data_IF_490499897205
#
_entry.id   IF_490499897205
#
_cell.length_a   1.000
_cell.length_b   1.000
_cell.length_c   1.000
_cell.angle_alpha   90.00
_cell.angle_beta   90.00
_cell.angle_gamma   90.00
#
_symmetry.space_group_name_H-M   'P 1'
#
loop_
_entity.id
_entity.type
_entity.pdbx_description
1 polymer ?
#
# COMPACT_ATOMS: atom_id res chain seq x y z
N UNK A 1 -10.94 10.00 3.01
CA UNK A 1 -10.51 9.86 1.65
C UNK A 1 -10.23 11.50 1.23
N UNK A 2 -9.03 11.81 1.39
CA UNK A 2 -8.71 13.18 0.50
C UNK A 2 -8.79 12.90 -0.65
N UNK A 3 -8.86 12.22 -1.85
CA UNK A 3 -9.15 12.28 -3.23
C UNK A 3 -10.47 11.25 -3.60
N UNK A 4 -10.45 11.56 -4.70
CA UNK A 4 -11.81 10.65 -5.73
C UNK A 4 -10.55 9.58 -6.17
N UNK A 5 -11.14 8.53 -5.65
CA UNK A 5 -10.68 7.20 -6.22
C UNK A 5 -11.62 6.82 -7.42
N UNK A 6 -10.88 6.52 -8.88
CA UNK A 6 -12.20 5.82 -9.41
C UNK A 6 -11.68 4.00 -9.76
N UNK A 7 -13.33 3.42 -9.64
CA UNK A 7 -13.44 2.12 -9.35
C UNK A 7 -13.17 1.59 -8.22
N UNK A 8 -12.50 0.18 -7.97
CA UNK A 8 -12.26 -0.56 -6.96
C UNK A 8 -11.39 -0.47 -6.13
N UNK A 9 -11.25 -0.44 -4.20
CA UNK A 9 -10.25 0.49 -3.26
C UNK A 9 -9.92 -1.19 -2.95
N UNK A 10 -8.08 -0.82 -2.84
CA UNK A 10 -7.61 -1.92 -2.03
C UNK A 10 -7.09 -1.48 -1.09
N UNK A 11 -7.33 -2.04 0.19
CA UNK A 11 -6.84 -1.65 1.14
C UNK A 11 -5.93 -3.03 2.55
N UNK A 12 -5.25 -2.16 3.30
CA UNK A 12 -4.27 -2.97 4.16
C UNK A 12 -4.19 -2.53 5.66
N UNK A 13 -4.44 -3.19 6.74
CA UNK A 13 -4.73 -3.16 7.98
C UNK A 13 -3.21 -3.52 8.66
N UNK A 14 -2.83 -2.00 9.51
CA UNK A 14 -1.59 -2.41 9.94
C UNK A 14 -1.89 -1.36 11.59
N UNK A 15 -2.00 -1.57 12.84
CA UNK A 15 -1.43 -1.35 13.85
C UNK A 15 -2.02 -0.03 14.25
N UNK A 16 -3.63 0.28 13.65
CA UNK A 16 -4.79 1.27 14.14
C UNK A 16 -4.00 2.00 13.03
N UNK A 17 -4.10 1.69 11.66
CA UNK A 17 -3.54 2.31 10.44
C UNK A 17 -4.57 1.62 8.92
N UNK A 18 -5.11 2.10 8.45
CA UNK A 18 -5.62 1.49 7.22
C UNK A 18 -5.11 2.25 5.76
N UNK A 19 -4.22 1.33 4.97
CA UNK A 19 -3.66 1.85 3.97
C UNK A 19 -4.73 1.97 2.75
N UNK A 20 -4.64 2.77 2.16
CA UNK A 20 -5.42 2.36 1.20
C UNK A 20 -4.63 2.76 -0.25
N UNK A 21 -5.62 2.23 -1.64
CA UNK A 21 -4.69 2.65 -2.90
C UNK A 21 -5.77 2.54 -4.24
N UNK A 22 -5.91 3.23 -4.82
CA UNK A 22 -6.97 2.94 -6.10
C UNK A 22 -6.95 1.85 -6.94
N UNK A 23 -7.70 0.59 -6.96
CA UNK A 23 -7.20 -0.28 -8.39
C UNK A 23 -7.32 0.80 -9.95
N UNK A 24 -6.50 0.23 -10.98
CA UNK A 24 -6.01 0.50 -12.10
C UNK A 24 -6.05 1.97 -12.36
N UNK A 25 -5.49 2.79 -10.83
CA UNK A 25 -5.12 3.81 -11.32
C UNK A 25 -3.50 3.84 -11.29
N UNK A 26 -2.78 4.97 -11.87
CA UNK A 26 -1.29 4.97 -11.41
C UNK A 26 -1.17 5.97 -10.28
N UNK A 27 -1.09 4.99 -9.32
CA UNK A 27 -1.07 5.10 -8.18
C UNK A 27 0.49 6.19 -7.81
N UNK A 28 0.75 7.19 -7.99
CA UNK A 28 1.80 8.38 -7.01
C UNK A 28 1.57 8.74 -5.69
N UNK A 29 0.67 8.28 -5.09
CA UNK A 29 0.13 8.48 -3.62
C UNK A 29 -0.57 7.87 -2.96
N UNK A 30 -0.25 7.15 -1.75
CA UNK A 30 -1.49 6.05 -1.12
C UNK A 30 -1.93 6.70 -0.46
N UNK A 31 -3.00 6.26 0.41
CA UNK A 31 -3.68 7.68 1.73
C UNK A 31 -3.91 6.73 2.23
N UNK A 32 -3.25 6.82 4.03
CA UNK A 32 -3.60 6.55 5.12
C UNK A 32 -4.62 7.12 5.60
N UNK A 33 -5.65 6.65 6.39
CA UNK A 33 -6.49 6.54 6.94
C UNK A 33 -5.78 6.08 9.00
N UNK A 34 -5.59 7.06 9.74
CA UNK A 34 -5.24 6.98 11.43
C UNK A 34 -6.54 6.55 11.87
N UNK A 35 -6.64 4.92 12.31
CA UNK A 35 -8.28 4.95 13.32
C UNK A 35 -8.02 5.39 14.46
N UNK A 36 -6.61 5.51 15.29
CA UNK A 36 -6.06 5.94 16.81
C UNK A 36 -6.13 7.12 16.65
N UNK A 37 -6.00 8.21 15.90
CA UNK A 37 -6.23 9.44 15.54
C UNK A 37 -7.29 10.10 14.85
N UNK A 38 -8.15 9.72 15.67
CA UNK A 38 -9.74 10.76 15.24
C UNK A 38 -10.24 10.81 13.70
N UNK A 39 -9.61 9.32 13.47
CA UNK A 39 -10.19 9.24 12.11
C UNK A 39 -9.58 10.09 10.64
N UNK A 40 -7.83 10.80 11.11
CA UNK A 40 -7.06 11.38 10.18
C UNK A 40 -6.51 11.03 8.88
N UNK A 41 -7.33 11.35 7.71
CA UNK A 41 -6.61 10.94 6.39
C UNK A 41 -5.62 12.04 6.03
N UNK A 42 -4.01 11.10 5.77
CA UNK A 42 -3.08 11.38 4.96
C UNK A 42 -2.79 11.20 3.94
N UNK A 43 -2.28 11.78 3.34
CA UNK A 43 -1.57 11.33 1.63
C UNK A 43 -0.03 11.06 1.80
N UNK A 44 0.51 9.71 1.31
CA UNK A 44 1.61 9.09 1.56
C UNK A 44 2.53 9.36 -0.12
N UNK A 45 2.91 10.62 -0.95
CA UNK A 45 3.33 11.37 -2.03
C UNK A 45 4.56 10.18 -2.37
N UNK A 46 4.87 9.75 -3.51
CA UNK A 46 6.38 9.60 -3.70
C UNK A 46 7.15 10.10 -4.18
N UNK A 47 7.36 11.47 -3.75
CA UNK A 47 8.17 12.46 -3.37
C UNK A 47 9.25 12.31 -2.12
N UNK A 48 7.65 11.85 -0.99
CA UNK A 48 8.44 11.40 0.51
C UNK A 48 8.61 9.88 0.40
N UNK A 49 8.36 8.70 -0.63
CA UNK A 49 8.29 7.44 -0.23
C UNK A 49 9.23 7.35 -1.54
N UNK A 50 10.19 6.11 -1.60
CA UNK A 50 10.94 5.39 -2.93
C UNK A 50 9.58 4.81 -3.62
N UNK A 51 8.30 5.07 -3.84
CA UNK A 51 7.36 4.47 -5.23
C UNK A 51 8.46 4.91 -6.19
N UNK A 52 9.04 4.28 -6.77
CA UNK A 52 10.58 4.89 -8.05
C UNK A 52 9.11 4.65 -8.87
N UNK A 53 7.64 4.68 -9.13
CA UNK A 53 7.24 4.51 -10.25
C UNK A 53 5.69 4.61 -9.60
N UNK A 54 4.95 4.98 -11.10
CA UNK A 54 3.53 4.85 -10.72
C UNK A 54 2.88 3.41 -11.22
N UNK A 55 1.89 2.99 -9.99
CA UNK A 55 1.90 1.59 -10.21
C UNK A 55 0.40 1.26 -10.67
N UNK A 56 0.31 0.37 -11.41
CA UNK A 56 -1.05 0.07 -11.70
C UNK A 56 -1.52 -1.37 -10.86
N UNK A 57 -2.38 -0.75 -9.51
CA UNK A 57 -2.61 -1.66 -8.82
C UNK A 57 -3.21 -2.68 -8.73
N UNK A 58 -3.26 -4.34 -9.11
CA UNK A 58 -3.92 -5.70 -9.26
C UNK A 58 -4.38 -6.35 -7.83
N UNK A 59 -3.34 -6.31 -7.28
CA UNK A 59 -3.99 -6.34 -5.60
C UNK A 59 -2.84 -6.23 -4.70
N UNK A 60 -3.39 -5.68 -3.32
CA UNK A 60 -2.86 -5.58 -2.25
C UNK A 60 -2.70 -6.56 -0.77
N UNK A 61 -2.23 -6.73 -0.07
CA UNK A 61 -2.30 -7.46 1.46
C UNK A 61 -1.24 -7.01 2.20
N UNK A 62 -1.55 -7.33 3.64
CA UNK A 62 -0.56 -6.94 3.98
C UNK A 62 -0.30 -8.45 5.26
N UNK A 63 1.13 -8.39 5.77
CA UNK A 63 1.87 -9.70 6.39
C UNK A 63 2.48 -8.84 7.68
N UNK A 64 2.88 -9.02 8.68
CA UNK A 64 2.92 -8.01 9.90
C UNK A 64 3.34 -6.65 9.60
N UNK A 65 4.42 -6.30 9.36
CA UNK A 65 4.83 -4.83 8.79
C UNK A 65 4.83 -4.78 7.26
N UNK A 66 5.01 -5.75 6.57
CA UNK A 66 4.93 -5.41 5.42
C UNK A 66 3.46 -5.44 4.52
N UNK A 67 3.61 -4.32 3.66
CA UNK A 67 2.75 -4.39 2.29
C UNK A 67 3.50 -4.94 1.18
N UNK A 68 2.06 -6.08 0.57
CA UNK A 68 2.84 -6.43 -0.79
C UNK A 68 1.41 -5.77 -1.57
N UNK A 69 2.73 -5.39 -2.98
CA UNK A 69 1.35 -4.68 -3.98
C UNK A 69 1.64 -5.31 -5.51
N UNK A 70 1.09 -6.08 -6.01
CA UNK A 70 1.18 -6.23 -7.25
C UNK A 70 0.68 -5.51 -8.37
N UNK A 71 2.02 -5.34 -9.28
CA UNK A 71 1.59 -4.63 -9.98
C UNK A 71 0.66 -5.06 -11.41
N UNK A 72 -0.50 -4.56 -12.34
CA UNK A 72 -1.02 -5.47 -13.14
C UNK A 72 -0.40 -5.03 -14.62
N UNK A 73 0.42 -4.17 -14.67
CA UNK A 73 1.30 -3.87 -15.84
C UNK A 73 2.17 -4.74 -15.96
N UNK A 74 3.44 -4.59 -15.19
CA UNK A 74 4.32 -5.62 -15.41
C UNK A 74 4.73 -6.97 -14.60
N UNK A 75 3.23 -7.46 -13.74
CA UNK A 75 3.33 -8.46 -13.08
C UNK A 75 4.30 -8.96 -12.35
N UNK A 76 5.04 -7.54 -11.65
CA UNK A 76 6.28 -7.72 -10.69
C UNK A 76 5.22 -7.74 -9.32
N UNK A 77 5.46 -8.28 -8.01
CA UNK A 77 5.32 -7.86 -6.85
C UNK A 77 6.01 -6.84 -6.00
N UNK A 78 5.81 -5.93 -5.61
CA UNK A 78 6.38 -5.04 -4.97
C UNK A 78 6.26 -5.23 -2.97
N UNK A 79 7.42 -5.01 -2.17
CA UNK A 79 6.97 -4.87 -0.88
C UNK A 79 7.24 -3.44 -0.60
N UNK A 80 6.82 -3.11 0.51
CA UNK A 80 6.90 -1.90 1.17
C UNK A 80 6.81 -2.62 2.62
N UNK A 81 8.21 -1.84 3.11
CA UNK A 81 8.17 -1.74 5.02
C UNK A 81 7.06 -0.54 5.16
N UNK A 82 6.05 -0.99 6.33
CA UNK A 82 5.37 0.12 7.36
C UNK A 82 6.23 0.41 8.19
N UNK A 83 6.37 1.90 8.92
CA UNK A 83 7.34 1.61 10.33
C UNK A 83 5.89 2.06 10.75
N UNK A 84 5.84 1.72 12.06
CA UNK A 84 5.00 2.40 12.92
C UNK A 84 5.22 3.00 13.95
N UNK A 85 6.03 4.07 14.34
CA UNK A 85 6.58 4.31 15.73
C UNK A 85 5.32 4.98 16.39
N UNK A 86 4.15 4.56 17.16
CA UNK A 86 3.42 4.34 18.04
C UNK A 86 3.20 5.98 18.58
N UNK A 87 4.66 6.80 18.45
CA UNK A 87 4.17 8.19 19.02
C UNK A 87 4.61 9.02 18.27
N UNK A 88 4.79 8.62 17.20
CA UNK A 88 4.68 9.66 16.07
C UNK A 88 3.71 9.58 14.95
N UNK A 89 3.10 11.39 14.80
CA UNK A 89 1.95 10.92 13.73
C UNK A 89 2.57 11.01 12.53
N UNK A 90 4.28 11.38 12.18
CA UNK A 90 4.80 10.76 10.99
C UNK A 90 5.08 9.36 10.26
N UNK A 91 3.88 8.65 9.72
CA UNK A 91 4.05 7.08 9.41
C UNK A 91 4.96 7.65 8.01
N UNK A 92 6.19 6.59 8.09
CA UNK A 92 7.22 7.05 6.73
C UNK A 92 6.67 5.64 5.94
N UNK A 93 6.39 4.99 5.13
CA UNK A 93 6.78 4.14 4.15
C UNK A 93 8.46 3.77 3.93
N UNK A 94 8.75 2.67 4.11
CA UNK A 94 10.15 2.25 3.31
C UNK A 94 10.07 2.08 2.35
N UNK A 95 11.00 1.78 1.70
CA UNK A 95 11.73 1.97 0.51
C UNK A 95 11.14 0.51 0.11
N UNK A 96 10.54 0.91 -1.30
CA UNK A 96 9.55 -0.36 -2.31
C UNK A 96 10.73 -1.25 -2.89
N UNK A 97 10.20 -2.53 -2.81
CA UNK A 97 11.48 -3.07 -3.40
C UNK A 97 10.66 -4.08 -4.26
N UNK A 98 11.07 -4.17 -5.32
CA UNK A 98 10.20 -5.34 -6.27
C UNK A 98 10.76 -7.02 -5.54
N UNK A 99 10.12 -8.25 -5.35
CA UNK A 99 10.77 -9.32 -4.92
C UNK A 99 10.55 -10.41 -5.49
N UNK A 100 9.71 -10.29 -6.84
CA UNK A 100 9.15 -11.13 -7.82
C UNK A 100 8.47 -10.66 -8.89
N UNK A 101 8.75 -10.87 -10.27
CA UNK A 101 8.33 -10.54 -11.53
C UNK A 101 8.56 -11.80 -12.29
N UNK A 102 6.66 -12.09 -12.68
CA UNK A 102 6.62 -12.95 -13.95
C UNK A 102 5.72 -12.69 -15.05
N UNK A 103 5.29 -13.60 -15.63
CA UNK A 103 4.54 -13.24 -17.09
C UNK A 103 2.69 -13.84 -16.57
N UNK A 104 2.48 -13.65 -15.78
CA UNK A 104 1.12 -13.50 -15.33
C UNK A 104 0.64 -12.96 -14.71
N UNK A 105 -0.92 -12.99 -14.31
CA UNK A 105 -1.43 -12.06 -13.61
C UNK A 105 -1.52 -12.52 -11.21
N UNK A 106 -1.12 -12.33 -10.93
CA UNK A 106 -1.00 -12.02 -9.64
C UNK A 106 -1.87 -11.83 -8.48
N UNK A 107 -2.85 -13.22 -8.00
CA UNK A 107 -3.62 -12.71 -6.99
C UNK A 107 -2.88 -12.71 -6.06
N UNK A 108 -2.47 -11.98 -5.08
CA UNK A 108 -1.93 -11.76 -3.53
C UNK A 108 -3.41 -12.38 -2.26
N UNK A 109 -2.96 -12.93 -1.96
CA UNK A 109 -3.81 -13.66 -1.01
C UNK A 109 -3.11 -13.90 0.54
N UNK A 110 -3.73 -13.59 1.86
CA UNK A 110 -2.80 -13.86 3.05
C UNK A 110 -3.84 -14.98 3.61
N UNK A 111 -2.93 -16.30 4.04
CA UNK A 111 -3.15 -17.14 5.00
C UNK A 111 -2.99 -17.26 6.42
N UNK A 112 -4.29 -17.33 6.99
CA UNK A 112 -3.37 -17.39 8.43
C UNK A 112 -3.52 -18.73 9.10
N UNK A 113 -2.78 -19.70 9.29
CA UNK A 113 -2.40 -20.94 9.77
C UNK A 113 -2.98 -20.98 11.14
N UNK A 114 -3.65 -21.62 11.91
CA UNK A 114 -4.09 -22.01 13.46
C UNK A 114 -3.31 -23.16 14.08
#
# INVERSE_FOLDING_TARGET
>A
MNEEHGGDLFAAYFQGRVYVVGCGEYVDAMEMLDVAADGQWTSLTSNDYSLCQPLHVDSMTSVNNQLFIADYDSSSVYSIKLESDPERRNTKLGQMNEIWKCSAYVLLSTIQLK
#
